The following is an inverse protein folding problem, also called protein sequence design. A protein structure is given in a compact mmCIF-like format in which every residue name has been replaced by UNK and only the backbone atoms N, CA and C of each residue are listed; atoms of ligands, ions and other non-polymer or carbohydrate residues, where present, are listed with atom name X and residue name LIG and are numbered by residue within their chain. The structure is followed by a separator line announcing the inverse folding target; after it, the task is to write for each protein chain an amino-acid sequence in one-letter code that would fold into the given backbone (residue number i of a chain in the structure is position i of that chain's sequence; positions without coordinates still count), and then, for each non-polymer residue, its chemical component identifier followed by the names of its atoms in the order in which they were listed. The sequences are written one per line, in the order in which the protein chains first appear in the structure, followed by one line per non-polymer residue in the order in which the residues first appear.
data_IF_568934024987
#
_entry.id   IF_568934024987
#
_cell.length_a   1.000
_cell.length_b   1.000
_cell.length_c   1.000
_cell.angle_alpha   90.00
_cell.angle_beta   90.00
_cell.angle_gamma   90.00
#
_symmetry.space_group_name_H-M   'P 1'
#
loop_
_entity.id
_entity.type
_entity.pdbx_description
1 polymer ?
#
# COMPACT_ATOMS: atom_id res chain seq x y z
N UNK A 1 -2.28 20.27 -13.71
CA UNK A 1 -1.64 21.16 -12.36
C UNK A 1 -0.65 19.82 -12.03
N UNK A 2 0.13 19.97 -12.01
CA UNK A 2 1.09 18.67 -11.36
C UNK A 2 1.40 18.69 -10.73
N UNK A 3 1.02 18.04 -9.06
CA UNK A 3 0.95 17.65 -7.95
C UNK A 3 2.43 17.75 -7.41
N UNK A 4 3.13 18.90 -6.88
CA UNK A 4 4.63 17.97 -6.52
C UNK A 4 4.36 17.49 -5.08
N UNK A 5 4.52 15.97 -5.57
CA UNK A 5 4.56 15.34 -4.28
C UNK A 5 5.93 15.56 -3.26
N UNK A 6 5.34 15.75 -2.51
CA UNK A 6 6.59 16.63 -1.05
C UNK A 6 7.39 15.27 -0.74
N UNK A 7 8.23 14.95 -0.20
CA UNK A 7 9.02 13.89 0.74
C UNK A 7 8.22 13.68 2.15
N UNK A 8 6.62 12.76 1.41
CA UNK A 8 5.56 12.86 2.73
C UNK A 8 5.42 11.59 2.74
N UNK A 9 5.85 10.97 4.17
CA UNK A 9 5.75 9.99 4.98
C UNK A 9 5.22 8.97 4.10
N UNK A 10 6.39 7.97 3.43
CA UNK A 10 5.60 6.62 3.02
C UNK A 10 5.38 5.58 3.80
N UNK A 11 4.01 5.06 4.05
CA UNK A 11 3.37 3.92 4.42
C UNK A 11 2.96 2.91 3.84
N UNK A 12 3.67 1.73 4.27
CA UNK A 12 3.40 0.27 4.05
C UNK A 12 1.89 0.21 3.74
N UNK A 13 1.70 -0.94 2.91
CA UNK A 13 0.43 -1.05 2.75
C UNK A 13 0.28 -2.85 1.83
N UNK A 14 -0.36 -3.71 2.19
CA UNK A 14 -0.91 -4.82 1.61
C UNK A 14 -1.47 -4.51 0.78
N UNK A 15 -0.99 -4.79 -0.59
CA UNK A 15 -1.74 -5.25 -1.86
C UNK A 15 -3.23 -6.79 -1.95
N UNK A 16 -4.27 -6.26 -1.90
CA UNK A 16 -5.72 -6.85 -1.25
C UNK A 16 -5.79 -7.88 -2.52
N UNK A 17 -5.72 -7.15 -4.07
CA UNK A 17 -5.52 -7.55 -5.32
C UNK A 17 -4.55 -7.22 -6.42
N UNK A 18 -4.60 -8.35 -7.06
CA UNK A 18 -3.44 -8.32 -7.99
C UNK A 18 -3.50 -6.99 -8.92
N UNK A 19 -2.62 -6.18 -8.98
CA UNK A 19 -3.24 -4.65 -9.98
C UNK A 19 -1.62 -4.42 -10.10
N UNK A 20 -1.48 -3.24 -10.98
CA UNK A 20 -0.15 -2.52 -11.05
C UNK A 20 0.94 -2.01 -10.05
N UNK A 21 0.18 -2.69 -9.18
CA UNK A 21 1.09 -1.75 -7.78
C UNK A 21 2.20 -3.38 -6.81
N UNK A 22 1.14 -5.02 -7.36
CA UNK A 22 1.70 -5.83 -7.24
C UNK A 22 0.88 -6.84 -7.25
N UNK A 23 1.46 -8.11 -6.92
CA UNK A 23 0.53 -9.20 -6.71
C UNK A 23 -0.05 -9.27 -5.60
N UNK A 24 -1.42 -9.63 -5.25
CA UNK A 24 -2.45 -9.70 -4.20
C UNK A 24 -1.24 -10.49 -2.70
N UNK A 25 -1.14 -9.69 -1.98
CA UNK A 25 0.04 -10.41 -0.33
C UNK A 25 0.62 -9.67 -0.52
N UNK A 26 1.27 -8.68 -1.59
CA UNK A 26 2.44 -8.45 -1.74
C UNK A 26 2.68 -6.99 -0.86
N UNK A 27 3.63 -5.98 -0.08
CA UNK A 27 3.88 -5.29 0.62
C UNK A 27 3.97 -4.22 -0.05
N UNK A 28 3.77 -2.92 -0.44
CA UNK A 28 4.28 -1.76 -0.69
C UNK A 28 4.89 -0.56 -0.32
N UNK A 29 5.23 0.22 -0.44
CA UNK A 29 5.75 1.76 0.34
C UNK A 29 5.16 2.78 -0.56
N UNK A 30 3.72 3.23 0.18
CA UNK A 30 3.24 5.03 -0.95
C UNK A 30 3.32 6.10 -0.11
N UNK A 31 3.01 7.14 -0.73
CA UNK A 31 2.33 8.25 0.42
C UNK A 31 1.15 8.39 0.55
N UNK A 32 0.62 8.66 1.72
CA UNK A 32 -0.22 8.83 2.87
C UNK A 32 -1.65 8.67 1.47
N UNK A 33 -1.52 9.97 0.79
CA UNK A 33 -2.47 10.08 -0.07
C UNK A 33 -3.41 9.08 -0.70
N UNK A 34 -2.09 8.15 -1.61
CA UNK A 34 -2.54 7.10 -2.59
C UNK A 34 -2.54 6.26 -1.64
N UNK A 35 -2.22 6.01 -0.52
CA UNK A 35 -2.34 4.64 0.51
C UNK A 35 -4.30 4.51 0.58
N UNK A 36 -4.43 5.95 1.28
CA UNK A 36 -5.90 6.30 1.12
C UNK A 36 -7.00 6.07 0.23
N UNK A 37 -6.71 6.39 -1.25
CA UNK A 37 -7.03 6.30 -2.14
C UNK A 37 -7.18 4.85 -2.76
N UNK A 38 -5.90 4.15 -2.88
CA UNK A 38 -6.00 2.86 -2.56
C UNK A 38 -7.10 1.65 -1.64
N UNK A 39 -7.35 2.13 -0.36
CA UNK A 39 -7.98 1.26 0.57
C UNK A 39 -9.75 1.75 -0.12
N UNK A 40 -9.67 2.96 -0.09
CA UNK A 40 -11.14 3.50 -0.77
C UNK A 40 -11.51 2.46 -2.21
N UNK A 41 -10.71 2.52 -2.84
CA UNK A 41 -10.83 1.66 -3.97
C UNK A 41 -10.34 -0.12 -3.49
N UNK A 42 -10.56 -0.26 -2.17
CA UNK A 42 -10.27 -1.90 -2.06
C UNK A 42 -9.02 -2.52 -2.50
N UNK A 43 -8.17 -1.79 -3.21
CA UNK A 43 -7.15 -2.67 -3.40
C UNK A 43 -5.58 -2.89 -2.92
N UNK A 44 -5.99 -1.62 -1.75
CA UNK A 44 -4.78 -1.96 -0.24
C UNK A 44 -5.27 -1.90 1.27
N UNK A 45 -4.65 -2.33 2.49
CA UNK A 45 -4.90 -2.51 2.86
C UNK A 45 -3.98 -1.87 4.26
N UNK A 46 -3.62 -0.68 5.14
CA UNK A 46 -2.56 -0.35 5.39
C UNK A 46 -2.20 -0.56 6.91
N UNK A 47 -3.60 -1.88 7.48
CA UNK A 47 -3.45 -2.11 8.48
C UNK A 47 -2.18 -3.09 8.83
N UNK A 48 -1.45 -2.52 10.22
CA UNK A 48 -0.02 -2.74 10.49
C UNK A 48 0.03 -4.39 10.75
N UNK A 49 -1.31 -5.42 11.46
CA UNK A 49 -0.88 -6.14 11.40
C UNK A 49 -1.18 -7.15 9.78
N UNK A 50 -1.95 -6.60 9.22
CA UNK A 50 -1.86 -7.20 7.62
C UNK A 50 -0.64 -7.33 7.22
N UNK A 51 0.29 -5.89 7.11
CA UNK A 51 0.86 -5.70 6.81
C UNK A 51 2.05 -6.87 6.97
N UNK A 52 2.15 -6.70 8.63
CA UNK A 52 3.13 -7.46 9.66
C UNK A 52 2.89 -9.24 8.71
N UNK A 53 1.44 -9.48 8.87
CA UNK A 53 1.26 -10.97 8.38
C UNK A 53 2.09 -10.80 6.69
N UNK A 54 1.36 -10.16 5.98
CA UNK A 54 2.29 -10.16 4.67
C UNK A 54 3.33 -10.09 4.27
N UNK A 55 4.48 -9.45 4.93
CA UNK A 55 5.73 -9.23 5.46
C UNK A 55 6.31 -10.64 5.84
N UNK A 56 5.60 -11.55 6.66
CA UNK A 56 5.64 -12.86 7.26
C UNK A 56 5.80 -14.14 5.95
N UNK A 57 4.77 -13.78 5.19
CA UNK A 57 4.44 -15.15 4.15
C UNK A 57 5.40 -14.85 2.58
N UNK A 58 6.21 -13.77 3.17
CA UNK A 58 7.67 -13.45 1.81
C UNK A 58 8.39 -13.75 2.63
N UNK A 59 9.12 -14.19 3.66
CA UNK A 59 10.27 -14.61 4.04
C UNK A 59 11.18 -15.67 3.35
#
# INVERSE_FOLDING_TARGET
MAKQKNETDLIKARVLLSCPLGPAGSVVELPADEVAEGEAAGMLDSNPDAVAYAESLNA
#
